data_IF_508599722573
#
_entry.id   IF_508599722573
#
_cell.length_a   1.000
_cell.length_b   1.000
_cell.length_c   1.000
_cell.angle_alpha   90.00
_cell.angle_beta   90.00
_cell.angle_gamma   90.00
#
_symmetry.space_group_name_H-M   'P 1'
#
loop_
_entity.id
_entity.type
_entity.pdbx_description
1 polymer ?
#
# COMPACT_ATOMS: atom_id res chain seq x y z
N UNK A 1 13.06 -2.95 7.87
CA UNK A 1 13.47 -1.73 8.44
C UNK A 1 13.51 -0.33 7.33
N UNK A 2 15.02 -0.85 6.03
CA UNK A 2 14.99 -0.16 5.30
C UNK A 2 14.15 0.16 3.95
N UNK A 3 12.96 -0.85 3.63
CA UNK A 3 12.13 -0.60 2.36
C UNK A 3 11.53 0.58 2.19
N UNK A 4 11.13 1.13 3.28
CA UNK A 4 10.79 2.53 2.42
C UNK A 4 11.72 4.03 2.15
N UNK A 5 12.60 3.65 3.03
CA UNK A 5 14.21 4.51 2.93
C UNK A 5 14.97 4.58 1.34
N UNK A 6 14.88 3.29 1.00
CA UNK A 6 15.20 3.06 -0.59
C UNK A 6 14.64 3.90 -1.42
N UNK A 7 12.86 3.03 -1.43
CA UNK A 7 12.10 3.77 -2.30
C UNK A 7 12.01 5.28 -2.19
N UNK A 8 12.31 5.94 -0.80
CA UNK A 8 11.97 7.79 -0.67
C UNK A 8 13.63 8.08 -1.17
N UNK A 9 14.37 7.26 -1.26
CA UNK A 9 15.78 8.12 -1.95
C UNK A 9 15.50 7.73 -3.53
N UNK A 10 15.50 6.70 -4.20
CA UNK A 10 15.42 6.89 -5.33
C UNK A 10 14.89 7.81 -5.82
N UNK A 11 12.74 7.80 -5.03
CA UNK A 11 12.02 9.04 -5.94
C UNK A 11 12.39 10.41 -5.76
N UNK A 12 13.13 10.57 -4.28
CA UNK A 12 13.99 11.79 -4.17
C UNK A 12 15.02 12.62 -5.31
N UNK A 13 16.13 11.32 -5.59
CA UNK A 13 16.79 11.45 -6.80
C UNK A 13 16.37 11.33 -7.88
N UNK A 14 15.36 10.56 -8.57
CA UNK A 14 14.69 11.17 -9.57
C UNK A 14 14.19 12.41 -9.45
N UNK A 15 13.34 12.99 -8.84
CA UNK A 15 12.65 14.12 -8.74
C UNK A 15 13.65 15.42 -8.69
N UNK A 16 14.31 14.88 -8.31
CA UNK A 16 15.71 16.27 -8.77
C UNK A 16 16.08 16.42 -9.85
N UNK A 17 16.09 14.83 -10.39
CA UNK A 17 16.84 15.05 -11.81
C UNK A 17 15.29 15.63 -12.60
N UNK A 18 14.42 15.31 -12.64
CA UNK A 18 12.75 15.75 -13.15
C UNK A 18 12.99 17.11 -13.28
N UNK A 19 13.70 17.84 -11.99
CA UNK A 19 13.46 19.65 -11.84
C UNK A 19 14.63 20.08 -12.49
N UNK A 20 15.49 19.25 -12.52
CA UNK A 20 17.19 19.51 -13.42
C UNK A 20 16.60 19.74 -14.71
N UNK A 21 15.90 18.65 -15.52
CA UNK A 21 15.52 18.11 -16.85
C UNK A 21 14.51 19.63 -16.77
N UNK A 22 13.57 19.65 -15.96
CA UNK A 22 12.13 20.53 -16.28
C UNK A 22 12.64 22.33 -16.18
N UNK A 23 14.15 22.41 -15.68
CA UNK A 23 14.67 24.07 -15.76
C UNK A 23 15.44 24.03 -16.97
N UNK A 24 16.18 23.23 -17.05
CA UNK A 24 16.73 23.34 -18.13
C UNK A 24 15.85 23.62 -19.90
N UNK A 25 15.36 22.20 -19.62
CA UNK A 25 14.22 22.36 -21.11
C UNK A 25 13.24 23.62 -21.16
N UNK A 26 12.69 23.97 -20.02
CA UNK A 26 11.76 25.18 -20.12
C UNK A 26 12.47 26.28 -20.49
N UNK A 27 13.59 26.53 -20.09
CA UNK A 27 14.35 27.66 -20.41
C UNK A 27 15.02 27.23 -21.84
N UNK A 28 15.11 26.57 -22.37
CA UNK A 28 15.39 26.64 -23.97
C UNK A 28 13.86 26.46 -24.85
N UNK A 29 12.76 26.21 -24.17
CA UNK A 29 11.42 26.52 -25.21
C UNK A 29 10.55 26.81 -24.11
N UNK A 30 10.62 28.16 -23.96
CA UNK A 30 9.59 29.04 -22.97
C UNK A 30 8.31 28.35 -23.42
N UNK A 31 7.93 28.69 -24.62
CA UNK A 31 6.40 28.91 -25.12
C UNK A 31 5.75 27.24 -25.00
N UNK A 32 6.60 26.45 -24.32
CA UNK A 32 5.88 25.41 -23.99
C UNK A 32 5.99 24.32 -22.83
N UNK A 33 6.64 25.83 -21.97
CA UNK A 33 6.75 25.12 -20.02
C UNK A 33 5.77 24.53 -19.87
N UNK A 34 4.28 24.88 -19.88
CA UNK A 34 3.21 23.93 -19.45
C UNK A 34 3.43 22.55 -19.99
N UNK A 35 3.30 22.21 -21.03
CA UNK A 35 3.20 20.56 -21.83
C UNK A 35 4.65 20.37 -21.55
N UNK A 36 6.07 20.66 -20.81
CA UNK A 36 7.29 20.04 -20.60
C UNK A 36 6.89 19.92 -19.27
N UNK A 37 6.22 20.79 -18.13
CA UNK A 37 5.79 20.53 -16.85
C UNK A 37 4.90 19.30 -16.91
N UNK A 38 3.88 19.06 -17.74
CA UNK A 38 3.21 18.29 -17.59
C UNK A 38 3.52 16.53 -17.61
N UNK A 39 4.15 16.83 -19.24
CA UNK A 39 4.41 15.64 -19.51
C UNK A 39 5.74 15.00 -18.60
N UNK A 40 6.43 15.83 -17.93
CA UNK A 40 7.68 15.14 -16.78
C UNK A 40 7.14 14.66 -15.46
N UNK A 41 6.14 15.13 -14.74
CA UNK A 41 4.88 14.95 -13.81
C UNK A 41 4.53 13.70 -14.20
N UNK A 42 3.60 13.80 -15.54
CA UNK A 42 3.06 12.35 -15.41
C UNK A 42 3.81 11.12 -15.87
N UNK A 43 5.25 11.16 -16.36
CA UNK A 43 6.23 10.83 -16.39
C UNK A 43 6.85 9.89 -15.29
N UNK A 44 7.11 10.87 -14.16
CA UNK A 44 7.46 10.19 -13.12
C UNK A 44 6.27 10.05 -12.42
N UNK A 45 5.06 9.88 -12.24
CA UNK A 45 4.03 9.37 -11.78
C UNK A 45 3.46 7.76 -12.64
N UNK A 46 4.03 7.81 -13.85
CA UNK A 46 3.80 6.30 -14.45
C UNK A 46 5.14 5.65 -13.54
N UNK A 47 6.27 6.00 -13.23
CA UNK A 47 7.32 5.58 -12.40
C UNK A 47 6.84 5.16 -11.67
N UNK A 48 6.45 6.24 -10.56
CA UNK A 48 5.70 5.97 -8.99
C UNK A 48 4.69 4.36 -9.32
N UNK A 49 3.70 4.76 -10.12
CA UNK A 49 2.96 3.29 -10.31
C UNK A 49 3.01 1.98 -10.69
N UNK A 50 4.31 2.54 -11.69
CA UNK A 50 5.07 1.07 -11.94
C UNK A 50 5.42 0.38 -10.90
N UNK A 51 6.62 1.21 -10.21
CA UNK A 51 7.01 0.16 -8.72
C UNK A 51 5.98 -0.15 -7.78
N UNK A 52 5.36 0.89 -7.50
CA UNK A 52 3.67 0.09 -6.82
C UNK A 52 2.88 -0.88 -7.53
N UNK A 53 2.88 -0.99 -8.11
CA UNK A 53 2.16 -2.09 -8.91
C UNK A 53 2.64 -3.31 -8.80
N UNK A 54 3.79 -3.26 -9.12
CA UNK A 54 4.67 -4.48 -8.96
C UNK A 54 4.83 -4.89 -7.56
N UNK A 55 5.25 -4.00 -6.77
CA UNK A 55 5.05 -4.15 -5.05
C UNK A 55 3.80 -4.58 -4.64
N UNK A 56 2.76 -4.28 -4.76
CA UNK A 56 1.26 -4.73 -5.03
C UNK A 56 1.07 -5.90 -5.57
N UNK A 57 1.74 -6.67 -6.75
CA UNK A 57 1.51 -7.96 -6.94
C UNK A 57 2.55 -9.06 -6.23
N UNK A 58 3.45 -8.44 -5.88
CA UNK A 58 4.30 -9.33 -4.92
C UNK A 58 4.25 -9.71 -3.56
N UNK A 59 3.41 -8.53 -2.97
CA UNK A 59 2.76 -8.44 -1.73
C UNK A 59 1.82 -10.28 -1.96
N UNK A 60 0.35 -9.62 -2.99
CA UNK A 60 -0.56 -10.19 -2.83
C UNK A 60 0.11 -11.70 -3.35
N UNK A 61 0.96 -12.24 -3.98
CA UNK A 61 1.76 -13.49 -4.28
C UNK A 61 1.74 -14.20 -2.98
N UNK A 62 2.66 -13.24 -2.33
CA UNK A 62 3.70 -14.09 -1.03
C UNK A 62 2.39 -14.06 -0.06
N UNK A 63 1.62 -13.26 0.09
CA UNK A 63 0.64 -13.57 1.22
C UNK A 63 -0.99 -13.38 0.62
N UNK A 64 -1.22 -15.18 0.49
CA UNK A 64 -2.80 -15.16 -0.54
C UNK A 64 -3.74 -14.76 0.58
N UNK A 65 -3.79 -14.93 1.60
CA UNK A 65 -4.51 -14.49 2.57
C UNK A 65 -4.31 -12.83 3.22
N UNK A 66 -5.75 -12.18 2.53
CA UNK A 66 -5.87 -10.46 2.76
C UNK A 66 -5.21 -9.73 4.36
N UNK A 67 -5.53 -10.66 5.16
CA UNK A 67 -5.59 -9.47 6.70
C UNK A 67 -3.78 -10.10 7.14
N UNK A 68 -3.08 -10.75 6.10
CA UNK A 68 -1.56 -10.94 6.69
C UNK A 68 -0.77 -10.33 5.83
N UNK A 69 -1.33 -9.30 5.05
CA UNK A 69 -0.82 -8.40 3.87
C UNK A 69 -0.03 -6.92 4.38
N UNK A 70 1.26 -6.92 3.96
CA UNK A 70 2.00 -5.77 5.10
C UNK A 70 1.45 -4.20 4.09
N UNK A 71 1.51 -3.34 5.00
CA UNK A 71 0.89 -2.71 5.84
C UNK A 71 1.94 -1.38 4.41
N UNK A 72 1.46 -1.60 3.49
CA UNK A 72 2.50 -0.76 1.86
C UNK A 72 1.48 0.91 2.15
N UNK A 73 0.78 0.90 2.38
CA UNK A 73 0.15 2.37 2.77
C UNK A 73 1.25 3.12 3.48
N UNK A 74 1.21 3.01 4.33
CA UNK A 74 2.69 3.59 5.69
C UNK A 74 3.79 3.39 4.88
N UNK A 75 4.15 2.93 4.16
CA UNK A 75 5.29 2.16 3.54
C UNK A 75 5.80 3.20 2.05
N UNK A 76 4.61 3.95 1.34
CA UNK A 76 4.72 4.35 0.45
C UNK A 76 3.90 6.09 1.12
N UNK A 77 3.54 6.20 2.02
CA UNK A 77 3.39 7.62 2.33
C UNK A 77 4.68 8.26 3.23
N UNK A 78 5.43 7.08 4.14
CA UNK A 78 6.51 7.64 4.68
C UNK A 78 7.69 7.90 3.51
N UNK A 79 7.59 7.16 2.10
CA UNK A 79 8.56 7.29 0.73
C UNK A 79 8.12 8.63 0.17
N UNK A 80 6.90 8.53 0.02
CA UNK A 80 6.34 9.80 -0.66
C UNK A 80 7.19 11.51 0.42
N UNK A 81 6.75 11.41 1.23
CA UNK A 81 7.20 12.42 2.48
C UNK A 81 8.97 12.54 2.56
N UNK A 82 9.30 11.62 2.57
CA UNK A 82 10.75 11.59 2.49
C UNK A 82 11.46 12.45 1.24
N UNK A 83 10.73 11.82 0.27
CA UNK A 83 11.12 12.20 -1.24
C UNK A 83 10.95 13.80 -1.57
N UNK A 84 9.36 14.01 -0.75
CA UNK A 84 9.47 15.47 -1.21
C UNK A 84 10.39 16.42 -0.25
N UNK A 85 10.75 16.10 0.83
CA UNK A 85 11.39 16.78 1.71
C UNK A 85 12.74 16.88 1.32
N UNK A 86 13.11 15.99 1.02
CA UNK A 86 14.56 15.60 0.64
C UNK A 86 14.87 15.98 -0.52
N UNK A 87 14.04 16.07 -1.71
CA UNK A 87 14.08 16.83 -3.01
C UNK A 87 14.45 18.18 -3.35
N UNK A 88 13.43 18.69 -2.25
CA UNK A 88 12.85 20.02 -2.01
C UNK A 88 14.48 20.74 -1.51
N UNK A 89 14.95 20.06 -0.55
CA UNK A 89 15.92 20.68 0.12
C UNK A 89 17.16 20.81 -0.85
N UNK A 90 17.46 19.31 -1.56
CA UNK A 90 18.67 18.92 -2.41
C UNK A 90 18.50 20.16 -3.67
N UNK A 91 17.11 20.62 -4.26
CA UNK A 91 17.01 21.19 -5.39
C UNK A 91 16.92 22.85 -4.85
N UNK A 92 16.74 22.75 -3.76
CA UNK A 92 16.78 24.28 -3.34
C UNK A 92 18.76 24.55 -2.97
N UNK A 93 19.52 23.86 -2.15
CA UNK A 93 20.81 23.98 -2.15
C UNK A 93 21.62 24.07 -3.42
N UNK A 94 21.09 23.32 -4.89
CA UNK A 94 21.61 23.62 -5.88
C UNK A 94 20.99 24.84 -7.00
N UNK A 95 20.06 25.16 -6.28
CA UNK A 95 20.30 26.40 -6.55
C UNK A 95 20.67 27.74 -6.26
N UNK A 96 21.25 27.81 -5.47
CA UNK A 96 22.80 28.55 -4.71
C UNK A 96 23.43 28.46 -5.88
N UNK A 97 24.05 27.46 -6.69
CA UNK A 97 24.72 27.38 -7.55
C UNK A 97 24.36 27.81 -8.75
N UNK A 98 23.21 26.78 -8.49
CA UNK A 98 22.36 27.12 -10.05
C UNK A 98 21.52 28.34 -10.30
N UNK A 99 21.19 29.46 -10.79
CA UNK A 99 20.45 30.40 -10.78
C UNK A 99 19.45 30.13 -11.96
N UNK A 100 19.48 29.03 -12.89
CA UNK A 100 18.76 28.83 -14.23
C UNK A 100 17.78 27.64 -13.48
N UNK A 101 17.82 27.18 -12.19
CA UNK A 101 16.57 26.28 -11.71
C UNK A 101 15.52 27.48 -11.04
N UNK A 102 14.46 27.25 -11.73
CA UNK A 102 13.01 27.75 -11.21
C UNK A 102 13.03 27.13 -9.77
N UNK A 103 13.16 27.63 -8.88
CA UNK A 103 13.14 27.16 -7.52
C UNK A 103 12.93 28.20 -6.36
N UNK A 104 11.61 28.05 -5.60
CA UNK A 104 11.47 29.62 -4.74
C UNK A 104 12.03 29.45 -3.44
N UNK A 105 11.24 30.58 -2.38
CA UNK A 105 12.16 30.17 -1.42
C UNK A 105 11.90 29.23 -0.51
N UNK A 106 13.11 29.00 0.31
CA UNK A 106 13.45 27.35 1.23
C UNK A 106 12.00 26.73 1.52
N UNK A 107 10.94 28.03 1.92
CA UNK A 107 10.08 27.56 2.86
C UNK A 107 9.16 26.68 1.74
N UNK A 108 9.31 27.73 0.61
CA UNK A 108 7.54 26.71 -0.37
C UNK A 108 8.67 25.65 -0.67
N UNK A 109 9.87 25.35 -0.80
CA UNK A 109 10.20 24.26 -1.83
C UNK A 109 10.15 22.84 -0.39
N UNK A 110 9.94 23.18 0.87
CA UNK A 110 10.16 22.47 2.09
C UNK A 110 8.33 22.01 2.18
N UNK A 111 7.45 23.02 1.64
CA UNK A 111 6.57 22.53 1.97
C UNK A 111 5.37 22.46 0.71
N UNK A 112 5.00 23.13 0.02
CA UNK A 112 4.23 23.04 -1.33
C UNK A 112 4.76 22.40 -2.02
N UNK A 113 5.80 22.27 -2.23
CA UNK A 113 6.66 21.11 -3.57
C UNK A 113 7.06 19.76 -2.90
N UNK A 114 7.09 20.23 -1.34
CA UNK A 114 7.29 18.70 -0.72
C UNK A 114 5.76 18.02 -0.48
N UNK A 115 4.86 18.71 -0.23
CA UNK A 115 3.47 18.01 -0.34
C UNK A 115 2.86 17.47 -1.59
N UNK A 116 3.09 18.59 -2.56
CA UNK A 116 2.75 17.79 -3.78
C UNK A 116 3.00 16.56 -4.12
N UNK A 117 4.58 16.42 -3.98
CA UNK A 117 5.70 15.67 -4.47
C UNK A 117 5.01 14.18 -3.65
N UNK A 118 5.04 14.72 -1.93
CA UNK A 118 4.39 13.31 -1.62
C UNK A 118 3.10 12.88 -1.55
N UNK A 119 1.99 13.49 -2.21
CA UNK A 119 1.09 13.03 -2.87
C UNK A 119 0.85 12.98 -3.81
N UNK A 120 1.40 13.01 -4.54
CA UNK A 120 1.46 12.28 -6.46
C UNK A 120 2.17 11.28 -6.04
N UNK A 121 3.69 10.94 -5.23
CA UNK A 121 4.00 9.34 -4.62
C UNK A 121 2.62 8.81 -4.43
N UNK A 122 2.57 9.16 -3.13
CA UNK A 122 1.79 8.50 -2.44
C UNK A 122 0.34 7.90 -3.31
N UNK A 123 -0.10 9.05 -3.99
CA UNK A 123 -1.66 8.12 -4.69
C UNK A 123 -1.62 7.08 -5.76
N UNK A 124 -0.20 7.69 -6.82
CA UNK A 124 0.42 6.84 -7.53
C UNK A 124 0.47 5.26 -7.35
N UNK A 125 1.57 5.75 -6.26
CA UNK A 125 1.77 3.85 -5.76
C UNK A 125 1.03 2.97 -5.31
N UNK A 126 -0.25 4.02 -4.46
CA UNK A 126 -1.07 3.40 -3.70
C UNK A 126 -2.26 2.56 -4.81
N UNK A 127 -2.05 3.61 -5.92
CA UNK A 127 -3.42 3.26 -6.92
C UNK A 127 -2.54 2.03 -7.60
N UNK A 128 -1.29 1.90 -8.03
CA UNK A 128 -0.34 0.95 -8.50
C UNK A 128 -0.69 -0.42 -7.43
N UNK A 129 -0.22 -0.40 -6.52
CA UNK A 129 -0.76 -1.62 -4.99
C UNK A 129 -1.80 -1.95 -5.39
N UNK A 130 -3.03 -1.10 -5.39
CA UNK A 130 -4.46 -1.70 -5.36
C UNK A 130 -4.45 -2.56 -6.61
N UNK A 131 -3.94 -2.10 -7.53
CA UNK A 131 -4.19 -2.48 -9.06
C UNK A 131 -3.42 -3.64 -8.67
N UNK A 132 -2.24 -4.01 -8.51
CA UNK A 132 -1.61 -5.12 -8.31
C UNK A 132 -2.42 -6.31 -7.56
N UNK A 133 -3.06 -5.73 -6.50
CA UNK A 133 -3.15 -7.02 -5.53
C UNK A 133 -4.39 -7.28 -6.08
N UNK A 134 -5.25 -6.39 -6.53
CA UNK A 134 -6.95 -6.78 -7.54
C UNK A 134 -6.03 -7.88 -8.56
N UNK A 135 -5.30 -7.28 -9.62
CA UNK A 135 -5.42 -8.20 -10.73
C UNK A 135 -4.73 -9.74 -9.92
N UNK A 136 -4.24 -9.86 -8.74
CA UNK A 136 -3.67 -11.02 -8.84
C UNK A 136 -4.71 -11.86 -7.63
N UNK A 137 -5.69 -11.08 -7.32
CA UNK A 137 -6.84 -11.79 -6.41
C UNK A 137 -8.01 -12.51 -7.25
N UNK A 138 -8.33 -11.82 -8.37
CA UNK A 138 -9.04 -12.32 -9.25
C UNK A 138 -8.75 -13.06 -10.33
N UNK A 139 -7.18 -14.18 -10.15
CA UNK A 139 -6.41 -14.94 -10.73
C UNK A 139 -6.07 -16.09 -9.80
N UNK A 140 -6.99 -15.87 -8.58
CA UNK A 140 -6.60 -16.56 -7.49
C UNK A 140 -8.04 -17.46 -7.66
N UNK A 141 -7.93 -19.14 -7.28
CA UNK A 141 -9.10 -19.93 -7.07
C UNK A 141 -9.32 -19.31 -5.48
N UNK A 142 -10.57 -19.51 -5.57
CA UNK A 142 -11.45 -18.93 -4.00
C UNK A 142 -10.91 -19.79 -3.11
N UNK A 143 -9.56 -19.28 -2.23
CA UNK A 143 -9.44 -20.39 -1.34
C UNK A 143 -10.63 -20.99 -0.47
N UNK A 144 -10.70 -22.14 -0.30
CA UNK A 144 -12.26 -22.88 0.08
C UNK A 144 -11.72 -22.23 1.78
N UNK A 145 -12.78 -21.30 1.88
CA UNK A 145 -13.62 -20.87 3.21
C UNK A 145 -13.47 -21.80 4.09
N UNK A 146 -12.59 -22.02 4.65
CA UNK A 146 -12.30 -23.22 6.03
C UNK A 146 -13.42 -22.85 6.87
N UNK A 147 -14.53 -23.75 6.51
CA UNK A 147 -15.51 -23.90 7.49
C UNK A 147 -15.25 -24.18 8.94
N UNK A 148 -13.99 -24.41 9.04
CA UNK A 148 -13.86 -25.56 10.31
C UNK A 148 -12.74 -24.94 11.71
N UNK A 149 -13.62 -23.76 11.76
CA UNK A 149 -13.09 -23.38 13.26
C UNK A 149 -14.01 -22.11 14.42
N UNK A 150 -14.45 -23.14 14.36
CA UNK A 150 -15.20 -21.81 15.24
C UNK A 150 -16.67 -22.31 15.86
N UNK A 151 -17.24 -23.77 15.20
CA UNK A 151 -18.56 -24.65 15.89
C UNK A 151 -18.03 -25.43 17.21
N UNK A 152 -16.93 -25.46 17.61
CA UNK A 152 -16.60 -25.98 19.14
C UNK A 152 -16.49 -25.06 20.15
N UNK A 153 -16.45 -23.74 20.09
CA UNK A 153 -16.38 -22.91 20.98
C UNK A 153 -17.81 -21.90 21.17
N UNK A 154 -18.54 -22.12 20.35
CA UNK A 154 -19.87 -21.96 20.04
C UNK A 154 -21.01 -22.94 20.78
N UNK A 155 -20.82 -24.36 21.28
CA UNK A 155 -21.82 -25.16 22.03
C UNK A 155 -22.06 -24.85 23.38
N UNK A 156 -21.20 -23.52 24.10
CA UNK A 156 -21.03 -23.41 25.77
C UNK A 156 -22.08 -22.41 25.76
N UNK A 157 -22.04 -21.51 24.58
CA UNK A 157 -22.82 -20.34 24.72
C UNK A 157 -23.84 -20.22 24.16
N UNK A 158 -24.46 -21.39 23.14
CA UNK A 158 -26.39 -21.56 22.92
C UNK A 158 -27.36 -22.38 23.77
N UNK A 159 -27.59 -21.27 24.72
CA UNK A 159 -28.62 -21.74 25.26
C UNK A 159 -29.95 -22.65 25.20
N UNK A 160 -29.89 -22.71 23.72
CA UNK A 160 -31.01 -23.29 23.25
C UNK A 160 -30.41 -25.17 22.61
N UNK A 161 -29.40 -25.60 22.82
CA UNK A 161 -28.67 -26.55 22.51
C UNK A 161 -28.90 -27.62 23.83
N UNK A 162 -28.49 -26.42 24.78
CA UNK A 162 -28.61 -27.52 26.21
C UNK A 162 -30.42 -28.14 26.63
N UNK A 163 -31.38 -27.95 26.53
CA UNK A 163 -32.42 -27.89 26.18
C UNK A 163 -32.82 -29.31 24.88
N UNK A 164 -32.19 -29.29 23.90
CA UNK A 164 -32.57 -30.54 23.18
C UNK A 164 -32.01 -31.94 23.03
N UNK A 165 -32.07 -32.19 24.74
CA UNK A 165 -31.79 -34.02 24.65
C UNK A 165 -33.23 -34.46 25.27
N UNK A 166 -33.12 -35.34 24.18
CA UNK A 166 -34.26 -36.54 24.14
C UNK A 166 -33.76 -37.46 24.52
N UNK A 167 -33.89 -37.99 26.15
CA UNK A 167 -33.50 -38.85 26.44
C UNK A 167 -33.66 -39.33 28.01
N UNK A 168 -35.22 -38.85 28.45
CA UNK A 168 -35.94 -39.24 29.42
C UNK A 168 -37.02 -40.39 29.03
N UNK A 169 -36.88 -41.29 28.42
CA UNK A 169 -37.08 -42.78 28.41
C UNK A 169 -36.47 -43.51 28.36
N UNK A 170 -36.91 -44.99 28.83
CA UNK A 170 -36.32 -46.25 28.58
C UNK A 170 -35.14 -46.76 28.58
N UNK A 171 -34.67 -47.08 30.29
CA UNK A 171 -34.54 -48.17 30.75
C UNK A 171 -33.97 -48.76 32.43
N UNK A 172 -35.10 -49.53 32.90
CA UNK A 172 -35.15 -50.02 34.17
C UNK A 172 -35.73 -51.73 33.49
N UNK A 173 -35.36 -52.65 33.06
CA UNK A 173 -35.99 -53.45 32.82
C UNK A 173 -34.68 -54.59 32.54
N UNK A 174 -34.01 -54.45 33.88
CA UNK A 174 -32.86 -55.55 34.23
C UNK A 174 -33.57 -56.68 34.55
N UNK A 175 -33.96 -57.78 33.74
CA UNK A 175 -34.48 -59.47 34.39
C UNK A 175 -33.15 -60.08 34.96
N UNK A 176 -33.28 -60.61 36.33
CA UNK A 176 -33.06 -61.46 36.15
C UNK A 176 -33.15 -62.47 37.57
N UNK A 177 -33.69 -64.16 36.89
CA UNK A 177 -34.23 -64.78 37.56
C UNK A 177 -33.35 -66.18 38.11
N UNK A 178 -34.07 -66.62 39.62
CA UNK A 178 -33.73 -67.65 40.21
C UNK A 178 -33.15 -67.88 41.11
N UNK A 179 -33.52 -68.53 41.97
CA UNK A 179 -33.15 -69.92 43.10
C UNK A 179 -32.37 -68.89 44.28
N UNK A 180 -32.75 -69.66 46.05
CA UNK A 180 -33.24 -70.63 46.65
C UNK A 180 -34.30 -70.47 47.21
#
# INVERSE_FOLDING_TARGET
MSKWLLRGLVFATLMVVVRLLQGALINAWETKAGLISIVLVVLFAIAVFAWGFVDGRTDARANPDPDRRGDLAMVWLLAGLFAGIVSGAVAWFISLFYKSLYVEALVNELTTFAAFTALLVFLMALAGVALGRFLVDRKGDPTPHLHHAGDEDRADTDVFAAVSHPGADETATQQRDDRV
#
